data_IF_745657385556
#
_entry.id   IF_745657385556
#
_cell.length_a   1.000
_cell.length_b   1.000
_cell.length_c   1.000
_cell.angle_alpha   90.00
_cell.angle_beta   90.00
_cell.angle_gamma   90.00
#
_symmetry.space_group_name_H-M   'P 1'
#
loop_
_entity.id
_entity.type
_entity.pdbx_description
1 polymer ?
#
# COMPACT_ATOMS: atom_id res chain seq x y z
N UNK A 1 26.63 8.19 -11.62
CA UNK A 1 25.55 8.04 -11.38
C UNK A 1 24.95 8.78 -10.32
N UNK A 2 24.36 9.47 -10.66
CA UNK A 2 24.12 10.65 -9.68
C UNK A 2 23.21 10.39 -8.85
N UNK A 3 23.68 11.03 -7.24
CA UNK A 3 23.01 10.52 -6.07
C UNK A 3 21.57 11.20 -5.58
N UNK A 4 21.16 11.93 -6.07
CA UNK A 4 19.90 12.33 -5.86
C UNK A 4 18.52 11.90 -7.02
N UNK A 5 18.00 10.54 -7.01
CA UNK A 5 16.46 10.87 -7.80
C UNK A 5 15.39 10.85 -6.58
N UNK A 6 15.39 12.09 -6.78
CA UNK A 6 14.06 13.10 -6.32
C UNK A 6 12.71 12.36 -7.39
N UNK A 7 12.21 11.67 -6.84
CA UNK A 7 10.80 10.93 -7.79
C UNK A 7 9.49 12.40 -7.19
N UNK A 8 9.70 12.93 -8.37
CA UNK A 8 8.06 13.52 -8.17
C UNK A 8 6.63 12.60 -8.26
N UNK A 9 6.31 12.83 -7.64
CA UNK A 9 4.93 12.05 -8.29
C UNK A 9 3.21 13.28 -7.74
N UNK A 10 3.02 13.55 -8.71
CA UNK A 10 2.08 14.42 -9.38
C UNK A 10 0.53 14.49 -7.94
N UNK A 11 0.62 13.33 -6.84
CA UNK A 11 -0.61 13.62 -6.03
C UNK A 11 -0.13 12.06 -5.03
N UNK A 12 1.12 11.90 -5.03
CA UNK A 12 1.22 10.89 -4.00
C UNK A 12 0.37 10.86 -2.56
N UNK A 13 -0.59 9.99 -1.98
CA UNK A 13 -1.55 9.82 -0.78
C UNK A 13 -0.61 8.55 -0.47
N UNK A 14 -0.59 9.06 1.40
CA UNK A 14 0.19 8.42 1.82
C UNK A 14 -0.44 8.01 2.97
N UNK A 15 0.05 6.98 3.26
CA UNK A 15 -0.88 5.76 4.46
C UNK A 15 0.25 5.75 5.03
N UNK A 16 0.58 5.73 6.67
CA UNK A 16 1.47 5.89 7.91
C UNK A 16 1.03 4.93 8.70
N UNK A 17 2.27 3.69 8.54
CA UNK A 17 1.83 2.59 10.17
C UNK A 17 2.52 3.24 10.77
N UNK A 18 1.82 3.74 12.24
CA UNK A 18 2.71 4.06 12.76
C UNK A 18 2.62 3.02 13.88
N UNK A 19 4.21 1.95 13.38
CA UNK A 19 4.43 0.89 14.06
C UNK A 19 4.96 1.83 15.64
N UNK A 20 4.54 1.40 17.06
CA UNK A 20 5.50 2.00 17.91
C UNK A 20 6.56 1.16 17.78
N UNK A 21 7.69 1.48 18.14
CA UNK A 21 8.86 0.86 18.18
C UNK A 21 8.64 0.42 19.92
N UNK A 22 8.24 -0.74 19.90
CA UNK A 22 8.25 -1.57 21.66
C UNK A 22 9.36 -2.34 21.72
N UNK A 23 10.23 -2.68 22.36
CA UNK A 23 10.58 -3.29 23.08
C UNK A 23 10.30 -4.73 23.54
N UNK A 24 11.44 -5.32 23.03
CA UNK A 24 11.35 -7.05 23.60
C UNK A 24 11.30 -7.86 22.82
N UNK A 25 12.26 -8.63 22.19
CA UNK A 25 11.98 -10.47 22.21
C UNK A 25 11.87 -11.15 21.06
N UNK A 26 10.90 -10.38 20.16
CA UNK A 26 10.53 -10.98 18.80
C UNK A 26 10.49 -10.12 17.08
N UNK A 27 11.82 -9.90 17.02
CA UNK A 27 12.46 -9.38 15.89
C UNK A 27 12.10 -10.22 14.51
N UNK A 28 11.61 -10.81 14.09
CA UNK A 28 10.88 -11.55 13.17
C UNK A 28 10.08 -10.59 12.09
N UNK A 29 8.89 -9.70 13.17
CA UNK A 29 8.02 -8.97 12.64
C UNK A 29 7.95 -7.83 11.67
N UNK A 30 9.20 -7.14 11.91
CA UNK A 30 9.76 -5.85 11.24
C UNK A 30 9.45 -5.77 9.85
N UNK A 31 9.88 -7.35 9.47
CA UNK A 31 10.22 -7.16 7.84
C UNK A 31 9.07 -7.48 7.23
N UNK A 32 7.52 -7.86 8.38
CA UNK A 32 6.24 -8.44 7.42
C UNK A 32 5.40 -7.07 6.96
N UNK A 33 5.51 -5.66 7.89
CA UNK A 33 4.85 -4.31 7.65
C UNK A 33 5.09 -3.13 6.99
N UNK A 34 4.64 -2.92 6.18
CA UNK A 34 4.91 -1.42 5.91
C UNK A 34 4.92 0.08 6.83
N UNK A 35 6.10 0.70 6.77
CA UNK A 35 6.44 1.92 7.44
C UNK A 35 5.25 3.05 7.10
N UNK A 36 5.29 2.87 5.33
CA UNK A 36 4.33 3.83 4.85
C UNK A 36 4.32 3.60 3.52
N UNK A 37 2.77 3.88 2.70
CA UNK A 37 2.49 3.44 1.53
C UNK A 37 2.08 4.67 0.95
N UNK A 38 2.53 4.92 -0.25
CA UNK A 38 2.28 5.90 -1.47
C UNK A 38 1.61 5.30 -2.84
N UNK A 39 0.61 6.03 -2.62
CA UNK A 39 -0.42 5.31 -4.34
C UNK A 39 0.40 6.56 -5.09
N UNK A 40 0.12 5.58 -6.69
CA UNK A 40 0.63 6.42 -7.66
C UNK A 40 -0.65 6.40 -8.55
N UNK A 41 -0.43 6.46 -9.86
CA UNK A 41 -1.53 5.88 -10.77
C UNK A 41 -2.00 3.92 -11.15
N UNK A 42 -1.02 4.44 -11.32
CA UNK A 42 -0.80 2.31 -11.41
C UNK A 42 -0.68 1.57 -10.86
N UNK A 43 -0.05 1.86 -9.32
CA UNK A 43 0.36 1.24 -8.31
C UNK A 43 1.00 1.80 -7.16
N UNK A 44 0.47 0.83 -5.74
CA UNK A 44 1.40 1.36 -4.42
C UNK A 44 2.56 1.15 -4.55
N UNK A 45 3.44 2.12 -3.88
CA UNK A 45 4.58 1.90 -3.20
C UNK A 45 4.54 1.82 -1.78
N UNK A 46 5.46 0.74 -1.43
CA UNK A 46 5.18 0.49 0.22
C UNK A 46 6.48 0.33 0.56
N UNK A 47 7.09 0.76 1.36
CA UNK A 47 8.29 1.47 2.29
C UNK A 47 8.65 0.68 3.50
N UNK A 48 9.38 -0.28 3.63
CA UNK A 48 9.53 -1.00 4.36
C UNK A 48 10.80 -0.81 5.04
N UNK A 49 10.89 -0.75 6.60
CA UNK A 49 12.24 -0.32 7.73
C UNK A 49 13.01 -1.28 7.19
N UNK A 50 14.30 -0.54 7.56
CA UNK A 50 15.28 -1.51 7.43
C UNK A 50 15.58 -2.18 8.63
N UNK A 51 16.08 -3.34 8.38
CA UNK A 51 16.34 -4.40 9.46
C UNK A 51 18.09 -4.03 10.18
N UNK A 52 17.62 -4.26 11.59
CA UNK A 52 19.05 -3.95 12.80
C UNK A 52 19.88 -5.05 12.76
N UNK A 53 19.48 -5.98 12.11
CA UNK A 53 20.18 -7.52 11.77
C UNK A 53 20.90 -7.79 10.51
N UNK A 54 21.08 -7.08 9.45
CA UNK A 54 21.69 -7.86 8.30
C UNK A 54 21.80 -6.72 7.04
N UNK A 55 22.86 -5.83 6.83
CA UNK A 55 23.49 -5.26 6.33
C UNK A 55 22.68 -4.19 5.07
N UNK A 56 21.20 -3.97 4.86
CA UNK A 56 20.62 -2.69 4.41
C UNK A 56 20.57 -1.83 5.35
N UNK A 57 21.52 -1.04 5.01
CA UNK A 57 21.12 0.38 5.80
C UNK A 57 20.40 1.41 5.29
N UNK A 58 19.35 0.88 4.19
CA UNK A 58 18.33 1.32 3.42
C UNK A 58 16.91 1.00 3.31
N UNK A 59 15.92 2.00 3.41
CA UNK A 59 14.44 1.06 3.61
C UNK A 59 14.39 0.53 2.29
N UNK A 60 13.86 -0.16 2.02
CA UNK A 60 13.65 -1.52 0.67
C UNK A 60 12.18 -0.70 0.39
N UNK A 61 12.13 -0.64 -0.96
CA UNK A 61 10.58 0.02 -1.86
C UNK A 61 10.31 -1.54 -2.38
N UNK A 62 8.54 -1.74 -1.99
CA UNK A 62 8.20 -2.82 -2.96
C UNK A 62 7.00 -2.14 -3.60
N UNK A 63 7.08 -2.56 -4.77
CA UNK A 63 5.89 -2.40 -5.71
C UNK A 63 4.92 -2.49 -6.26
N UNK A 64 3.70 -2.66 -5.84
CA UNK A 64 2.78 -3.09 -5.87
C UNK A 64 1.39 -2.76 -7.07
N UNK A 65 1.69 -3.79 -7.98
CA UNK A 65 0.70 -2.89 -9.08
C UNK A 65 -0.43 -2.94 -8.84
N UNK A 66 -1.83 -2.45 -9.06
CA UNK A 66 -2.93 -2.65 -9.29
C UNK A 66 -3.47 -3.64 -10.40
N UNK A 67 -4.59 -4.11 -9.81
CA UNK A 67 -4.88 -5.23 -10.46
C UNK A 67 -5.94 -4.71 -12.11
N UNK A 68 -5.45 -5.48 -12.76
CA UNK A 68 -5.97 -4.43 -14.41
C UNK A 68 -7.49 -4.11 -14.43
N UNK A 69 -8.29 -5.45 -13.80
CA UNK A 69 -9.63 -4.94 -13.36
C UNK A 69 -10.04 -4.00 -12.99
N UNK A 70 -9.42 -3.43 -12.04
CA UNK A 70 -9.42 -2.52 -11.12
C UNK A 70 -9.13 -0.98 -12.12
N UNK A 71 -7.67 -1.06 -12.63
CA UNK A 71 -7.64 0.33 -13.51
C UNK A 71 -7.90 0.15 -14.81
N UNK A 72 -8.64 -0.75 -15.35
CA UNK A 72 -9.05 -1.05 -16.74
C UNK A 72 -10.42 -0.16 -17.11
N UNK A 73 -11.08 0.34 -15.63
CA UNK A 73 -12.14 0.46 -15.92
C UNK A 73 -12.22 2.25 -15.43
N UNK A 74 -11.44 2.80 -16.02
CA UNK A 74 -11.01 3.94 -15.13
C UNK A 74 -11.97 4.39 -13.86
N UNK A 75 -11.43 3.45 -12.95
CA UNK A 75 -11.45 4.14 -11.42
C UNK A 75 -10.14 4.02 -10.88
N UNK A 76 -9.84 5.19 -11.31
CA UNK A 76 -8.14 6.02 -10.85
C UNK A 76 -8.24 5.98 -9.16
N UNK A 77 -7.26 4.96 -8.60
CA UNK A 77 -7.33 5.19 -7.28
C UNK A 77 -6.87 6.60 -6.67
N UNK A 78 -7.94 6.84 -5.57
CA UNK A 78 -7.96 7.75 -5.07
C UNK A 78 -7.66 8.21 -3.32
N UNK A 79 -7.82 6.78 -3.07
CA UNK A 79 -7.86 6.45 -1.94
C UNK A 79 -6.78 5.20 -1.41
N UNK A 80 -6.01 5.32 0.06
CA UNK A 80 -5.11 4.28 0.46
C UNK A 80 -5.48 4.30 1.97
N UNK A 81 -5.82 3.18 2.39
CA UNK A 81 -5.65 3.35 4.02
C UNK A 81 -5.02 1.81 4.35
N UNK A 82 -3.99 1.85 5.23
CA UNK A 82 -3.37 0.58 5.84
C UNK A 82 -3.38 0.06 6.91
N UNK A 83 -4.05 -1.17 7.31
CA UNK A 83 -4.73 -1.57 8.36
C UNK A 83 -3.36 -1.46 9.43
N UNK A 84 -4.47 -1.05 10.69
CA UNK A 84 -3.60 -1.21 12.35
C UNK A 84 -2.18 -1.69 12.40
N UNK A 85 -2.19 -3.20 11.99
CA UNK A 85 -1.16 -4.21 11.95
C UNK A 85 -0.18 -4.03 11.16
N UNK A 86 -0.55 -3.08 9.73
CA UNK A 86 0.05 -3.20 8.38
C UNK A 86 -0.03 -4.70 7.37
N UNK A 87 -0.76 -5.47 7.77
CA UNK A 87 -0.71 -6.49 7.08
C UNK A 87 -1.46 -6.75 5.72
N UNK A 88 -2.65 -5.83 6.14
CA UNK A 88 -3.72 -5.27 4.83
C UNK A 88 -3.84 -4.14 4.08
N UNK A 89 -3.60 -3.78 2.68
CA UNK A 89 -3.82 -2.58 2.28
C UNK A 89 -5.08 -2.44 1.78
N UNK A 90 -5.73 -1.26 1.94
CA UNK A 90 -7.03 -0.78 1.04
C UNK A 90 -6.21 -0.01 -0.06
N UNK A 91 -6.99 0.13 -0.99
CA UNK A 91 -7.11 1.18 -1.90
C UNK A 91 -8.27 1.52 -2.81
N UNK A 92 -9.13 2.81 -2.46
CA UNK A 92 -10.51 3.10 -3.61
C UNK A 92 -10.01 4.23 -4.29
N UNK A 93 -11.15 3.92 -5.26
CA UNK A 93 -11.01 4.69 -6.58
C UNK A 93 -12.40 5.91 -6.38
N UNK A 94 -12.72 6.38 -7.40
CA UNK A 94 -14.11 7.15 -7.44
C UNK A 94 -15.16 6.06 -7.56
N UNK A 95 -14.61 4.90 -7.82
CA UNK A 95 -16.04 3.80 -7.65
C UNK A 95 -15.36 2.22 -7.35
N UNK A 96 -15.72 1.59 -6.85
CA UNK A 96 -14.97 0.49 -5.71
C UNK A 96 -13.56 0.58 -5.07
N UNK A 97 -13.26 -0.91 -4.47
CA UNK A 97 -12.34 -0.65 -3.61
C UNK A 97 -11.65 -1.82 -4.14
N UNK A 98 -10.30 -2.01 -3.79
CA UNK A 98 -9.37 -2.98 -3.98
C UNK A 98 -8.74 -3.37 -2.83
N UNK A 99 -8.57 -4.59 -1.89
CA UNK A 99 -7.84 -4.98 -0.51
C UNK A 99 -6.70 -5.76 -1.24
N UNK A 100 -5.81 -5.75 -0.66
CA UNK A 100 -4.26 -6.34 -1.24
C UNK A 100 -4.19 -6.67 0.68
N UNK A 101 -3.84 -8.66 0.15
CA UNK A 101 -3.01 -8.44 1.92
C UNK A 101 -1.69 -8.87 1.69
N UNK A 102 -0.82 -8.97 2.52
CA UNK A 102 0.18 -9.23 3.08
C UNK A 102 0.94 -10.57 2.66
N UNK A 103 -0.04 -11.22 3.46
CA UNK A 103 0.02 -12.46 3.70
C UNK A 103 -0.01 -13.31 2.51
N UNK A 104 -0.59 -13.21 1.81
CA UNK A 104 -1.54 -13.92 0.59
C UNK A 104 -0.48 -13.16 -0.44
N UNK A 105 0.20 -12.60 -0.29
CA UNK A 105 0.47 -11.55 -1.59
C UNK A 105 -0.78 -10.89 -2.81
N UNK A 106 -1.81 -10.93 -2.34
CA UNK A 106 -2.47 -10.95 -3.71
C UNK A 106 -4.05 -10.00 -3.14
N UNK A 107 -4.30 -9.17 -4.64
CA UNK A 107 -5.33 -8.50 -4.58
C UNK A 107 -7.07 -9.34 -4.31
N UNK A 108 -7.74 -8.64 -3.57
CA UNK A 108 -9.15 -9.14 -3.19
C UNK A 108 -9.96 -7.71 -3.94
N UNK A 109 -10.85 -7.95 -4.69
CA UNK A 109 -11.71 -7.17 -6.08
C UNK A 109 -13.39 -7.45 -5.08
N UNK A 110 -14.04 -6.52 -5.54
CA UNK A 110 -15.07 -7.12 -4.84
C UNK A 110 -16.05 -7.84 -6.34
N UNK A 111 -16.22 -9.31 -5.87
CA UNK A 111 -16.12 -9.92 -7.10
C UNK A 111 -16.89 -9.77 -8.42
N UNK A 112 -18.17 -8.90 -8.35
CA UNK A 112 -19.23 -8.64 -9.43
C UNK A 112 -18.67 -6.90 -9.72
N UNK A 113 -18.13 -6.90 -11.08
CA UNK A 113 -17.87 -5.73 -11.33
C UNK A 113 -18.76 -4.69 -11.53
N UNK A 114 -20.49 -5.04 -11.95
CA UNK A 114 -21.11 -4.03 -12.04
C UNK A 114 -21.74 -3.66 -10.65
N UNK A 115 -21.67 -4.31 -9.68
CA UNK A 115 -22.13 -4.44 -8.02
C UNK A 115 -20.87 -2.93 -7.42
N UNK A 116 -19.62 -3.75 -7.77
CA UNK A 116 -18.82 -2.51 -7.72
C UNK A 116 -18.67 -1.31 -8.33
N UNK A 117 -19.11 -1.02 -9.52
CA UNK A 117 -19.28 0.34 -10.12
C UNK A 117 -19.93 1.49 -9.12
N UNK A 118 -21.26 0.61 -9.03
CA UNK A 118 -22.41 1.04 -8.35
C UNK A 118 -22.24 2.20 -6.88
N UNK A 119 -21.00 1.77 -5.92
CA UNK A 119 -20.12 1.83 -4.98
C UNK A 119 -19.32 2.89 -5.29
N UNK A 120 -19.77 4.30 -4.56
CA UNK A 120 -18.95 5.60 -4.80
C UNK A 120 -17.89 5.63 -3.17
N UNK A 121 -17.03 5.49 -3.24
CA UNK A 121 -16.10 5.75 -2.29
C UNK A 121 -15.48 7.08 -2.05
N UNK A 122 -15.77 7.95 -0.75
CA UNK A 122 -15.56 8.85 -0.47
C UNK A 122 -14.89 9.10 0.17
N UNK A 123 -14.06 8.19 1.35
CA UNK A 123 -13.14 8.32 2.58
C UNK A 123 -12.88 6.18 2.50
N UNK A 124 -11.66 6.09 3.13
CA UNK A 124 -11.53 4.95 3.03
C UNK A 124 -10.48 4.89 4.64
N UNK A 125 -11.31 4.26 5.33
CA UNK A 125 -10.36 3.78 6.90
C UNK A 125 -10.10 2.54 6.82
N UNK A 126 -9.16 2.38 8.14
CA UNK A 126 -8.85 0.60 8.31
C UNK A 126 -9.44 0.39 9.94
#
# INVERSE_FOLDING_TARGET
QDPSRVLLFSFARAALNSSPTRSGTNQSSLLSVPSACLLGDDRVLCVFGSDVLGDAERPTLHHLPLPQQYSGLNWPARLIAVSARGEDLAVAGERGAALYSHRHRRWRLFGDVNQESAIRCQSLTW
#
